data_IF_823731620856
#
_entry.id   IF_823731620856
#
_cell.length_a   1.000
_cell.length_b   1.000
_cell.length_c   1.000
_cell.angle_alpha   90.00
_cell.angle_beta   90.00
_cell.angle_gamma   90.00
#
_symmetry.space_group_name_H-M   'P 1'
#
loop_
_entity.id
_entity.type
_entity.pdbx_description
1 polymer ?
#
# COMPACT_ATOMS: atom_id res chain seq x y z
N UNK A 1 -25.50 9.72 -13.82
CA UNK A 1 -25.64 8.93 -12.82
C UNK A 1 -26.91 7.55 -12.90
N UNK A 2 -26.25 6.75 -12.47
CA UNK A 2 -27.36 5.31 -11.71
C UNK A 2 -26.19 4.85 -10.70
N UNK A 3 -27.17 4.90 -9.54
CA UNK A 3 -26.53 3.81 -8.55
C UNK A 3 -27.27 2.24 -8.72
N UNK A 4 -26.05 1.39 -8.57
CA UNK A 4 -26.57 -0.60 -8.97
C UNK A 4 -26.32 -0.52 -7.07
N UNK A 5 -27.49 -0.76 -6.68
CA UNK A 5 -27.58 -1.57 -5.42
C UNK A 5 -28.62 -2.60 -5.90
N UNK A 6 -28.12 -3.67 -6.32
CA UNK A 6 -28.98 -4.81 -6.60
C UNK A 6 -28.05 -6.26 -5.84
N UNK A 7 -28.89 -6.83 -5.04
CA UNK A 7 -28.27 -7.75 -4.44
C UNK A 7 -28.28 -9.49 -5.16
N UNK A 8 -27.36 -10.35 -5.22
CA UNK A 8 -27.61 -11.38 -5.25
C UNK A 8 -27.00 -12.18 -4.13
N UNK A 9 -27.71 -13.39 -3.73
CA UNK A 9 -27.50 -13.95 -2.44
C UNK A 9 -26.31 -14.90 -3.27
N UNK A 10 -25.31 -15.21 -2.46
CA UNK A 10 -24.72 -16.81 -3.01
C UNK A 10 -24.19 -17.26 -2.00
N UNK A 11 -25.25 -18.63 -1.59
CA UNK A 11 -24.38 -19.27 -0.58
C UNK A 11 -23.19 -20.53 -1.40
N UNK A 12 -22.52 -20.42 -0.49
CA UNK A 12 -21.23 -20.91 -0.81
C UNK A 12 -20.54 -21.50 0.74
N UNK A 13 -21.15 -22.58 1.20
CA UNK A 13 -20.65 -23.63 2.31
C UNK A 13 -19.71 -23.60 2.13
N UNK A 14 -18.33 -23.05 2.65
CA UNK A 14 -16.72 -24.24 2.64
C UNK A 14 -16.66 -24.42 4.17
N UNK A 15 -16.58 -25.81 4.91
CA UNK A 15 -16.27 -26.50 5.73
C UNK A 15 -14.49 -26.13 6.04
N UNK A 16 -14.39 -24.85 6.57
CA UNK A 16 -12.98 -24.57 7.28
C UNK A 16 -12.73 -25.62 8.48
N UNK A 17 -12.71 -26.94 8.33
CA UNK A 17 -12.00 -28.06 9.63
C UNK A 17 -10.34 -26.97 9.77
N UNK A 18 -11.11 -26.42 11.07
CA UNK A 18 -9.88 -26.10 12.50
C UNK A 18 -9.63 -27.55 13.11
N UNK A 19 -8.12 -27.89 13.26
CA UNK A 19 -7.68 -29.13 14.00
C UNK A 19 -7.51 -28.64 15.37
N UNK A 20 -8.60 -29.28 16.13
CA UNK A 20 -8.74 -28.86 17.30
C UNK A 20 -7.93 -29.30 18.26
N UNK A 21 -6.84 -28.33 19.08
CA UNK A 21 -6.01 -28.42 19.70
C UNK A 21 -6.49 -28.00 21.23
N UNK A 22 -7.09 -29.05 21.79
CA UNK A 22 -7.47 -29.03 22.95
C UNK A 22 -8.05 -30.58 23.25
N UNK A 23 -7.66 -31.37 23.72
CA UNK A 23 -7.91 -32.24 24.80
C UNK A 23 -7.21 -32.58 26.10
N UNK A 24 -8.31 -32.40 27.15
CA UNK A 24 -8.06 -33.08 28.15
C UNK A 24 -7.97 -31.80 29.71
N UNK A 25 -9.11 -31.54 30.44
CA UNK A 25 -8.94 -31.08 31.88
C UNK A 25 -9.55 -29.76 32.21
N UNK A 26 -10.54 -29.37 31.95
CA UNK A 26 -11.08 -28.33 33.32
C UNK A 26 -12.36 -28.38 32.84
N UNK A 27 -13.28 -28.30 34.19
CA UNK A 27 -14.66 -28.29 34.28
C UNK A 27 -15.27 -27.04 34.21
N UNK A 28 -16.22 -26.91 33.40
CA UNK A 28 -16.85 -25.52 33.20
C UNK A 28 -17.73 -25.18 34.56
N UNK A 29 -17.78 -24.20 35.35
CA UNK A 29 -18.80 -23.73 36.35
C UNK A 29 -19.49 -22.81 35.72
N UNK A 30 -20.85 -23.47 35.46
CA UNK A 30 -22.44 -23.17 35.74
C UNK A 30 -22.77 -21.85 36.59
N UNK A 31 -22.40 -20.73 36.26
CA UNK A 31 -22.78 -19.54 37.07
C UNK A 31 -21.61 -17.81 36.64
N UNK A 32 -22.42 -17.13 36.49
CA UNK A 32 -22.00 -15.84 36.26
C UNK A 32 -21.31 -15.14 37.67
N UNK A 33 -20.46 -15.03 37.96
CA UNK A 33 -19.81 -14.30 38.95
C UNK A 33 -20.14 -12.73 38.80
N UNK A 34 -20.59 -11.96 39.63
CA UNK A 34 -21.11 -10.34 39.68
C UNK A 34 -19.71 -9.48 39.22
N UNK A 35 -20.46 -8.27 38.16
CA UNK A 35 -19.98 -7.36 37.89
C UNK A 35 -19.24 -6.55 39.09
N UNK A 36 -18.07 -6.61 39.62
CA UNK A 36 -17.29 -5.42 40.59
C UNK A 36 -15.94 -6.05 40.66
N UNK A 37 -15.11 -5.18 40.37
CA UNK A 37 -13.47 -5.58 40.84
C UNK A 37 -12.70 -6.14 39.92
N UNK A 38 -12.37 -5.33 38.84
CA UNK A 38 -11.02 -5.56 38.76
C UNK A 38 -9.66 -5.10 39.21
N UNK A 39 -9.52 -6.42 40.11
CA UNK A 39 -7.75 -6.23 40.90
C UNK A 39 -6.53 -6.83 40.07
N UNK A 40 -5.56 -6.60 40.15
CA UNK A 40 -4.48 -6.87 39.49
C UNK A 40 -4.09 -8.72 39.50
N UNK A 41 -4.11 -9.28 38.59
CA UNK A 41 -2.60 -10.43 38.49
C UNK A 41 -1.53 -10.08 37.23
N UNK A 42 -0.31 -9.67 37.73
CA UNK A 42 1.13 -9.42 37.13
C UNK A 42 1.04 -8.12 35.73
N UNK A 43 1.50 -6.86 36.39
CA UNK A 43 1.66 -6.09 35.82
C UNK A 43 2.91 -5.93 34.97
N UNK A 44 3.32 -6.71 34.12
CA UNK A 44 4.42 -5.82 33.45
C UNK A 44 4.14 -6.27 31.34
N UNK A 45 3.15 -5.69 31.13
CA UNK A 45 2.79 -5.29 29.90
C UNK A 45 3.39 -3.75 30.10
N UNK A 46 4.78 -3.79 29.42
CA UNK A 46 5.71 -2.45 29.22
C UNK A 46 4.54 -1.59 28.21
N UNK A 47 4.12 -0.56 28.92
CA UNK A 47 3.40 0.37 28.52
C UNK A 47 4.35 0.66 26.55
N UNK A 48 2.87 0.60 25.69
CA UNK A 48 3.33 0.98 24.47
C UNK A 48 3.94 2.21 24.43
N UNK A 49 4.51 3.05 24.18
CA UNK A 49 5.05 4.28 24.50
C UNK A 49 3.86 5.44 23.31
N UNK A 50 3.19 6.42 24.65
CA UNK A 50 2.42 6.99 24.01
C UNK A 50 2.10 6.97 23.13
N UNK A 51 0.86 7.48 22.24
CA UNK A 51 0.82 7.76 20.80
C UNK A 51 1.82 9.01 20.74
N UNK A 52 2.55 9.22 19.52
CA UNK A 52 3.79 10.04 19.34
C UNK A 52 2.37 11.22 18.49
N UNK A 53 2.72 12.26 19.15
CA UNK A 53 1.58 13.42 17.86
C UNK A 53 1.34 13.33 16.34
N UNK A 54 -0.11 13.47 16.02
CA UNK A 54 -0.20 13.00 15.06
C UNK A 54 0.65 13.79 13.99
N UNK A 55 1.21 15.43 13.85
CA UNK A 55 1.97 16.33 13.18
C UNK A 55 3.58 15.56 13.09
N UNK A 56 4.34 15.06 14.22
CA UNK A 56 5.73 15.03 14.65
C UNK A 56 6.46 13.63 13.65
N UNK A 57 5.62 12.81 13.43
CA UNK A 57 6.39 11.85 13.03
C UNK A 57 6.08 10.94 11.43
N UNK A 58 5.47 11.74 10.45
CA UNK A 58 5.30 11.23 8.84
C UNK A 58 6.66 10.80 8.29
N UNK A 59 7.86 11.13 8.51
CA UNK A 59 9.30 10.38 7.78
C UNK A 59 8.73 9.25 8.78
N UNK A 60 8.87 8.74 9.87
CA UNK A 60 9.80 7.32 10.36
C UNK A 60 8.11 6.51 9.80
N UNK A 61 6.85 6.76 9.69
CA UNK A 61 5.75 6.19 9.68
C UNK A 61 5.96 6.37 7.84
N UNK A 62 6.41 6.93 7.27
CA UNK A 62 6.22 6.44 5.41
C UNK A 62 7.45 5.57 5.67
N UNK A 63 8.97 5.97 6.39
CA UNK A 63 9.54 4.94 6.10
C UNK A 63 9.72 3.44 7.00
N UNK A 64 8.59 3.23 7.97
CA UNK A 64 8.24 1.83 8.26
C UNK A 64 7.43 1.17 7.31
N UNK A 65 6.81 1.64 6.72
CA UNK A 65 5.76 1.41 5.64
C UNK A 65 6.34 1.03 3.87
N UNK A 66 7.23 1.33 3.89
CA UNK A 66 8.22 1.20 2.49
C UNK A 66 8.56 -0.11 2.30
N UNK A 67 8.85 -1.14 3.49
CA UNK A 67 8.96 -2.24 2.92
C UNK A 67 7.80 -3.26 2.61
N UNK A 68 6.71 -2.70 3.65
CA UNK A 68 5.18 -3.39 3.44
C UNK A 68 4.54 -3.57 2.09
N UNK A 69 4.92 -2.05 1.41
CA UNK A 69 4.21 -1.76 -0.05
C UNK A 69 5.27 -2.86 -1.12
N UNK A 70 6.72 -2.29 -1.25
CA UNK A 70 7.69 -3.30 -1.55
C UNK A 70 7.19 -4.87 -1.87
N UNK A 71 7.63 -5.46 -0.75
CA UNK A 71 6.66 -6.99 -0.19
C UNK A 71 5.45 -7.11 -1.21
N UNK A 72 4.70 -6.34 -0.97
CA UNK A 72 2.99 -6.29 -1.36
C UNK A 72 3.18 -6.22 -2.79
N UNK A 73 3.62 -5.10 -3.44
CA UNK A 73 3.57 -4.77 -4.75
C UNK A 73 4.63 -5.87 -5.72
N UNK A 74 5.78 -6.20 -4.87
CA UNK A 74 6.58 -7.22 -5.88
C UNK A 74 5.92 -8.52 -5.81
N UNK A 75 5.89 -9.56 -4.49
CA UNK A 75 4.11 -10.49 -4.70
C UNK A 75 3.27 -10.16 -5.64
N UNK A 76 2.51 -9.19 -5.52
CA UNK A 76 1.33 -8.88 -6.56
C UNK A 76 1.67 -8.93 -8.31
N UNK A 77 2.95 -8.39 -8.29
CA UNK A 77 3.86 -8.61 -10.03
C UNK A 77 3.63 -10.11 -10.61
N UNK A 78 4.14 -10.61 -9.66
CA UNK A 78 4.55 -11.92 -9.96
C UNK A 78 3.36 -12.89 -10.24
N UNK A 79 2.31 -12.59 -8.80
CA UNK A 79 0.99 -12.99 -9.44
C UNK A 79 0.23 -12.66 -10.01
N UNK A 80 0.47 -11.14 -11.34
CA UNK A 80 -0.07 -10.79 -11.96
C UNK A 80 0.43 -11.76 -12.98
N UNK A 81 1.48 -11.42 -13.47
CA UNK A 81 2.18 -12.78 -14.43
C UNK A 81 1.40 -13.83 -14.56
N UNK A 82 1.35 -14.31 -13.77
CA UNK A 82 0.69 -15.51 -13.49
C UNK A 82 -1.15 -15.83 -13.47
N UNK A 83 -1.77 -14.74 -13.19
CA UNK A 83 -3.48 -15.12 -12.88
C UNK A 83 -3.84 -14.33 -14.01
N UNK A 84 -3.57 -13.02 -13.73
CA UNK A 84 -3.82 -11.61 -14.57
C UNK A 84 -4.92 -12.28 -15.84
N UNK A 85 -5.54 -11.80 -16.43
CA UNK A 85 -5.84 -12.24 -17.89
C UNK A 85 -5.66 -11.02 -18.64
N UNK A 86 -5.12 -11.53 -20.17
CA UNK A 86 -4.94 -10.49 -21.19
C UNK A 86 -5.68 -9.28 -21.64
N UNK A 87 -7.02 -9.66 -21.09
CA UNK A 87 -7.95 -8.58 -21.50
C UNK A 87 -7.83 -7.56 -20.07
N UNK A 88 -7.19 -8.19 -18.86
CA UNK A 88 -7.07 -7.00 -17.62
C UNK A 88 -6.44 -6.27 -17.91
N UNK A 89 -4.96 -7.01 -17.82
CA UNK A 89 -3.50 -6.51 -18.53
C UNK A 89 -3.66 -4.84 -19.37
N UNK A 90 -4.47 -5.56 -20.72
CA UNK A 90 -4.61 -4.34 -21.43
C UNK A 90 -5.28 -3.33 -21.19
N UNK A 91 -6.37 -3.62 -20.54
CA UNK A 91 -7.23 -2.58 -19.66
C UNK A 91 -6.82 -1.54 -18.83
N UNK A 92 -5.77 -2.27 -18.18
CA UNK A 92 -4.03 -1.65 -17.20
C UNK A 92 -3.35 -0.47 -18.05
N UNK A 93 -3.02 -0.96 -19.06
CA UNK A 93 -2.18 -0.58 -20.38
C UNK A 93 -3.30 1.31 -21.41
N UNK A 94 -4.14 0.73 -20.94
CA UNK A 94 -4.93 2.03 -21.98
C UNK A 94 -5.08 3.04 -21.14
N UNK A 95 -5.09 2.53 -19.95
CA UNK A 95 -5.15 3.81 -18.09
C UNK A 95 -4.32 4.14 -18.39
N UNK A 96 -3.22 3.18 -18.48
CA UNK A 96 -1.61 3.91 -18.27
C UNK A 96 -1.01 5.05 -19.79
N UNK A 97 -1.53 4.85 -21.00
CA UNK A 97 -1.47 5.34 -21.68
C UNK A 97 -2.12 6.61 -21.89
N UNK A 98 -3.41 6.88 -21.17
CA UNK A 98 -4.19 7.71 -21.26
C UNK A 98 -3.85 8.58 -20.53
N UNK A 99 -2.82 8.44 -19.19
CA UNK A 99 -2.47 9.38 -18.18
C UNK A 99 -1.04 9.99 -18.79
N UNK A 100 -0.43 9.27 -19.97
CA UNK A 100 0.77 9.86 -20.30
C UNK A 100 0.27 11.78 -20.61
N UNK A 101 -1.10 11.13 -21.07
CA UNK A 101 -1.45 12.70 -22.32
C UNK A 101 -1.75 13.84 -20.99
N UNK A 102 -1.75 13.26 -19.58
CA UNK A 102 -2.24 14.04 -18.43
C UNK A 102 -1.04 15.10 -18.27
N UNK A 103 -1.13 16.54 -18.82
CA UNK A 103 -0.36 17.41 -18.58
C UNK A 103 0.07 17.74 -17.46
N UNK A 104 -1.28 18.09 -16.20
CA UNK A 104 -1.14 18.21 -15.35
C UNK A 104 -0.60 17.56 -13.77
N UNK A 105 0.12 17.91 -13.06
CA UNK A 105 0.95 17.54 -12.11
C UNK A 105 -0.28 16.58 -11.00
N UNK A 106 -1.08 16.84 -10.47
CA UNK A 106 -2.47 16.51 -9.82
C UNK A 106 -2.47 15.30 -10.83
N UNK A 107 -3.15 15.07 -11.91
CA UNK A 107 -3.43 14.33 -12.49
C UNK A 107 -1.89 12.96 -12.73
N UNK A 108 -0.91 13.45 -12.88
CA UNK A 108 0.27 12.18 -12.65
C UNK A 108 0.12 11.68 -11.34
N UNK A 109 0.07 12.29 -10.29
CA UNK A 109 0.22 11.54 -8.74
C UNK A 109 -0.94 10.98 -8.83
N UNK A 110 -2.08 11.02 -9.13
CA UNK A 110 -3.29 10.30 -9.06
C UNK A 110 -3.20 9.21 -10.19
N UNK A 111 -2.90 8.99 -11.00
CA UNK A 111 -2.26 8.37 -12.33
C UNK A 111 -1.31 7.16 -11.53
N UNK A 112 -0.25 7.75 -11.00
CA UNK A 112 0.60 6.84 -10.66
C UNK A 112 0.47 6.33 -9.58
N UNK A 113 -0.51 6.30 -8.28
CA UNK A 113 -0.84 5.65 -7.67
C UNK A 113 -1.78 4.74 -7.77
N UNK A 114 -3.11 4.92 -8.85
CA UNK A 114 -3.93 3.99 -9.61
C UNK A 114 -3.04 2.82 -10.05
N UNK A 115 -2.13 3.15 -10.31
CA UNK A 115 -1.03 2.37 -11.67
C UNK A 115 -1.03 1.32 -10.37
N UNK A 116 -0.10 1.62 -9.52
CA UNK A 116 -0.16 0.42 -8.32
C UNK A 116 -1.43 -0.44 -7.97
N UNK A 117 -2.23 0.18 -7.67
CA UNK A 117 -3.43 0.07 -6.93
C UNK A 117 -3.90 -1.22 -7.83
N UNK A 118 -4.07 -1.03 -9.52
CA UNK A 118 -4.62 -1.92 -10.53
C UNK A 118 -3.54 -2.79 -10.32
N UNK A 119 -2.53 -2.60 -10.62
CA UNK A 119 -1.29 -3.91 -10.66
C UNK A 119 -1.39 -4.85 -9.62
N UNK A 120 -1.52 -4.42 -8.50
CA UNK A 120 -2.02 -5.24 -7.29
C UNK A 120 -3.69 -5.85 -7.46
N UNK A 121 -4.55 -5.63 -7.83
CA UNK A 121 -5.74 -5.98 -8.59
C UNK A 121 -5.59 -7.07 -9.37
N UNK A 122 -4.67 -7.18 -10.29
CA UNK A 122 -4.54 -8.10 -11.20
C UNK A 122 -4.10 -9.34 -10.82
N UNK A 123 -3.13 -9.11 -9.18
CA UNK A 123 -2.84 -10.75 -9.06
C UNK A 123 -4.07 -11.67 -8.38
N UNK A 124 -5.35 -11.06 -8.14
CA UNK A 124 -6.45 -11.59 -8.09
C UNK A 124 -6.45 -11.53 -6.61
N UNK A 125 -5.48 -11.40 -5.52
CA UNK A 125 -5.87 -10.78 -4.33
C UNK A 125 -6.19 -9.53 -3.89
N UNK A 126 -7.21 -9.58 -3.11
CA UNK A 126 -7.84 -7.75 -2.82
C UNK A 126 -7.30 -7.25 -1.72
N UNK A 127 -6.67 -8.51 -0.60
CA UNK A 127 -5.95 -8.13 0.27
C UNK A 127 -4.78 -7.24 -0.14
N UNK A 128 -3.94 -7.58 -1.19
CA UNK A 128 -2.73 -6.91 -1.70
C UNK A 128 -3.17 -5.88 -2.23
N UNK A 129 -4.74 -5.47 -3.48
CA UNK A 129 -4.87 -4.12 -3.82
C UNK A 129 -5.15 -3.51 -2.54
N UNK A 130 -5.80 -3.85 -1.51
CA UNK A 130 -6.42 -2.51 -0.46
C UNK A 130 -5.33 -2.24 0.61
N UNK A 131 -4.17 -3.05 1.06
CA UNK A 131 -2.45 -2.73 1.48
C UNK A 131 -2.16 -2.02 0.73
N UNK A 132 -1.78 -1.62 -0.36
CA UNK A 132 -1.44 -1.20 -1.58
C UNK A 132 -2.33 0.50 -1.53
N UNK A 133 -3.98 0.32 -1.43
CA UNK A 133 -4.75 1.40 -1.44
C UNK A 133 -4.64 2.62 -0.38
N UNK A 134 -4.18 1.65 0.79
CA UNK A 134 -4.14 2.26 2.45
C UNK A 134 -2.35 2.86 2.33
N UNK A 135 -1.64 2.39 1.83
CA UNK A 135 -0.25 3.21 1.26
C UNK A 135 -0.40 4.06 0.34
N UNK A 136 -1.08 3.71 -0.55
CA UNK A 136 -0.94 5.08 -1.68
C UNK A 136 -1.82 6.63 -0.60
N UNK A 137 -2.94 6.11 -0.03
CA UNK A 137 -3.23 7.04 0.51
C UNK A 137 -3.27 7.70 1.48
N UNK A 138 -1.83 7.15 2.25
CA UNK A 138 -1.06 8.14 3.78
C UNK A 138 0.51 8.72 2.26
N UNK A 139 0.86 8.07 1.88
CA UNK A 139 1.77 8.76 0.77
C UNK A 139 1.35 9.91 0.05
N UNK A 140 -0.18 10.09 -0.23
CA UNK A 140 -0.75 11.21 -1.36
C UNK A 140 -0.65 12.66 -1.06
N UNK A 141 -0.06 12.81 0.69
CA UNK A 141 0.45 14.11 0.48
C UNK A 141 1.77 14.49 0.01
N UNK A 142 2.60 13.57 0.45
CA UNK A 142 4.33 13.65 -0.01
C UNK A 142 4.20 13.60 -1.45
N UNK A 143 3.65 12.35 -1.87
CA UNK A 143 4.40 12.16 -3.29
C UNK A 143 4.14 12.90 -4.52
N UNK A 144 3.46 14.26 -4.10
CA UNK A 144 3.70 15.66 -5.23
C UNK A 144 5.39 15.84 -5.03
N UNK A 145 6.12 15.77 -4.27
CA UNK A 145 7.46 16.21 -4.31
C UNK A 145 8.22 15.33 -4.54
N UNK A 146 7.81 14.10 -5.28
CA UNK A 146 8.45 13.39 -6.25
C UNK A 146 8.01 13.37 -7.72
N UNK A 147 6.87 14.19 -8.10
CA UNK A 147 6.52 14.18 -9.77
C UNK A 147 6.82 15.59 -9.54
N UNK A 148 7.54 16.47 -9.15
CA UNK A 148 7.48 18.04 -9.25
C UNK A 148 8.04 18.35 -10.62
N UNK A 149 8.82 17.80 -11.61
CA UNK A 149 9.27 18.07 -12.50
C UNK A 149 8.39 17.30 -13.73
N UNK A 150 8.35 17.47 -14.93
CA UNK A 150 8.03 16.76 -15.98
C UNK A 150 8.85 15.82 -16.07
N UNK A 151 10.22 15.88 -15.79
CA UNK A 151 11.50 15.03 -16.32
C UNK A 151 10.61 13.66 -15.17
N UNK A 152 10.66 13.94 -13.87
CA UNK A 152 10.44 13.15 -13.01
C UNK A 152 8.82 12.22 -13.60
N UNK A 153 8.20 12.69 -13.66
CA UNK A 153 6.78 12.27 -14.35
C UNK A 153 7.01 11.62 -15.24
N UNK A 154 7.86 11.75 -16.19
CA UNK A 154 7.99 10.89 -17.48
C UNK A 154 8.91 9.79 -16.98
N UNK A 155 10.22 9.80 -16.43
CA UNK A 155 10.59 8.52 -16.26
C UNK A 155 9.57 7.53 -15.23
N UNK A 156 9.00 8.25 -14.15
CA UNK A 156 8.02 7.43 -13.46
C UNK A 156 6.98 6.44 -14.37
N UNK A 157 6.61 7.56 -15.66
CA UNK A 157 5.47 6.75 -16.50
C UNK A 157 6.86 5.47 -17.60
N UNK A 158 7.74 6.31 -17.55
CA UNK A 158 8.44 4.71 -18.55
C UNK A 158 8.73 3.46 -17.50
N UNK A 159 9.04 3.77 -16.41
CA UNK A 159 9.23 2.82 -15.19
C UNK A 159 7.41 1.82 -15.04
N UNK A 160 6.67 2.81 -15.21
CA UNK A 160 5.31 1.76 -15.26
C UNK A 160 4.95 1.26 -16.27
N UNK A 161 4.81 2.08 -17.46
CA UNK A 161 4.95 1.16 -18.81
C UNK A 161 5.68 -0.19 -18.75
N UNK A 162 7.30 0.09 -18.53
CA UNK A 162 8.51 -1.22 -18.69
C UNK A 162 8.09 -2.64 -17.77
N UNK A 163 7.27 -2.15 -16.43
CA UNK A 163 6.55 -3.24 -15.20
C UNK A 163 5.92 -3.94 -16.19
N UNK A 164 4.60 -2.76 -17.35
CA UNK A 164 3.87 -3.34 -17.78
C UNK A 164 3.78 -4.47 -18.95
N UNK A 165 4.60 -4.18 -19.86
CA UNK A 165 5.37 -4.78 -20.62
C UNK A 165 6.12 -6.27 -20.08
N UNK A 166 6.80 -6.30 -19.16
CA UNK A 166 7.25 -7.84 -18.74
C UNK A 166 5.73 -8.16 -17.99
N UNK A 167 5.04 -7.69 -17.96
CA UNK A 167 3.75 -8.31 -17.42
C UNK A 167 2.97 -9.36 -18.54
N UNK A 168 3.12 -7.96 -19.81
CA UNK A 168 2.58 -8.93 -21.16
C UNK A 168 3.20 -9.85 -21.57
N UNK A 169 4.79 -9.87 -21.07
CA UNK A 169 5.55 -10.90 -21.68
C UNK A 169 5.22 -12.02 -20.36
N UNK A 170 4.73 -12.26 -19.66
CA UNK A 170 4.97 -13.29 -18.01
C UNK A 170 5.78 -13.21 -17.82
N UNK A 171 6.88 -12.41 -17.65
CA UNK A 171 8.05 -12.41 -16.79
C UNK A 171 8.13 -11.96 -15.33
N UNK A 172 7.62 -12.88 -14.71
CA UNK A 172 7.28 -12.79 -13.36
C UNK A 172 8.79 -11.91 -12.73
N UNK A 173 9.94 -12.67 -12.72
CA UNK A 173 10.88 -12.36 -11.93
C UNK A 173 11.30 -10.85 -12.24
N UNK A 174 11.55 -10.44 -13.41
CA UNK A 174 12.06 -9.26 -13.84
C UNK A 174 10.61 -7.92 -13.74
N UNK A 175 9.55 -8.46 -13.72
CA UNK A 175 8.77 -7.48 -13.48
C UNK A 175 8.70 -7.00 -11.95
N UNK A 176 8.67 -8.36 -11.21
CA UNK A 176 9.31 -8.46 -9.80
C UNK A 176 10.27 -7.46 -9.04
N UNK A 177 11.59 -8.34 -9.99
CA UNK A 177 12.40 -6.94 -9.88
C UNK A 177 12.49 -5.21 -10.05
N UNK A 178 12.00 -5.24 -11.30
CA UNK A 178 11.64 -3.83 -11.41
C UNK A 178 10.79 -2.93 -10.98
N UNK A 179 9.51 -3.85 -10.21
CA UNK A 179 8.64 -2.57 -9.33
C UNK A 179 9.61 -2.63 -7.96
N UNK A 180 10.19 -3.25 -7.67
CA UNK A 180 10.91 -3.44 -6.29
C UNK A 180 12.04 -2.20 -6.74
N UNK A 181 12.75 -1.81 -7.37
CA UNK A 181 13.42 -0.83 -8.05
C UNK A 181 13.01 0.32 -7.99
N UNK A 182 11.72 0.37 -8.87
CA UNK A 182 11.12 1.68 -8.68
C UNK A 182 10.72 2.08 -7.15
N UNK A 183 9.93 1.22 -6.89
CA UNK A 183 9.65 1.58 -5.03
C UNK A 183 10.22 2.10 -4.49
N UNK A 184 11.91 1.46 -4.03
CA UNK A 184 12.66 1.65 -3.75
C UNK A 184 13.28 3.56 -3.87
N UNK A 185 13.86 3.30 -5.45
CA UNK A 185 13.89 4.57 -6.34
C UNK A 185 13.13 5.64 -6.25
N UNK A 186 11.52 5.17 -6.13
CA UNK A 186 10.87 6.45 -5.50
C UNK A 186 10.56 6.88 -4.39
N UNK A 187 11.23 6.06 -3.40
CA UNK A 187 11.05 6.69 -1.69
C UNK A 187 12.52 7.47 -1.44
N UNK A 188 13.91 6.88 -2.07
CA UNK A 188 15.13 7.76 -2.27
C UNK A 188 14.63 9.17 -2.39
N UNK A 189 14.48 9.23 -3.62
CA UNK A 189 13.81 10.41 -4.11
C UNK A 189 12.59 11.47 -3.39
N UNK A 190 11.95 10.71 -3.21
CA UNK A 190 11.11 11.50 -1.92
C UNK A 190 11.48 11.86 -0.98
N UNK A 191 12.58 10.42 -0.07
CA UNK A 191 13.61 11.59 0.66
C UNK A 191 14.49 12.72 0.84
N UNK A 192 15.19 12.49 -0.49
CA UNK A 192 15.92 13.69 -0.91
C UNK A 192 15.29 15.10 -1.20
N UNK A 193 13.86 14.88 -1.56
CA UNK A 193 13.41 16.29 -2.19
C UNK A 193 12.83 16.74 -1.08
N UNK A 194 12.36 15.69 0.51
CA UNK A 194 12.00 17.01 1.83
C UNK A 194 13.06 17.20 2.14
N UNK A 195 14.45 16.29 2.34
CA UNK A 195 15.56 16.85 2.70
C UNK A 195 16.29 18.15 2.17
N UNK A 196 16.16 18.67 0.34
CA UNK A 196 16.37 19.68 0.44
C UNK A 196 15.29 20.56 0.85
N UNK A 197 13.38 20.34 0.93
CA UNK A 197 13.09 21.21 0.77
C UNK A 197 12.66 22.38 2.37
N UNK A 198 13.59 21.15 3.72
CA UNK A 198 14.03 21.64 4.70
C UNK A 198 15.28 21.85 4.89
N UNK A 199 16.21 22.28 4.29
CA UNK A 199 16.73 22.78 4.24
C UNK A 199 16.88 24.14 3.29
N UNK A 200 16.01 23.87 2.41
CA UNK A 200 15.59 25.75 1.72
C UNK A 200 14.91 26.25 2.95
N UNK A 201 14.38 26.00 3.67
CA UNK A 201 13.29 26.40 4.85
C UNK A 201 14.52 26.71 5.96
N UNK A 202 15.13 26.35 5.83
CA UNK A 202 16.10 26.49 6.64
C UNK A 202 17.28 27.95 6.60
N UNK A 203 17.09 27.55 5.37
CA UNK A 203 18.40 28.77 4.35
C UNK A 203 17.55 30.24 4.27
N UNK A 204 16.37 29.79 4.60
CA UNK A 204 15.44 31.58 4.42
C UNK A 204 14.65 32.02 6.04
N UNK A 205 15.76 31.24 6.82
CA UNK A 205 15.45 31.73 8.25
C UNK A 205 14.38 31.12 9.21
N UNK A 206 13.80 29.91 8.77
CA UNK A 206 12.21 29.28 9.35
C UNK A 206 12.87 28.29 10.23
N UNK A 207 12.63 28.16 11.71
CA UNK A 207 12.33 27.46 12.20
C UNK A 207 11.80 25.96 11.85
N UNK A 208 12.20 24.80 11.65
CA UNK A 208 12.03 24.01 11.69
C UNK A 208 11.37 22.71 13.09
N UNK A 209 10.73 23.11 13.19
CA UNK A 209 10.06 22.35 15.01
C UNK A 209 10.18 20.84 14.56
N UNK A 210 11.13 19.88 15.76
CA UNK A 210 10.93 18.55 14.95
C UNK A 210 10.24 17.78 16.48
#
# INVERSE_FOLDING_TARGET
MPAWYGGAAFHAVYPIGIPNWCTKGASCPSSPPPTTGCAPRSSTWSECPARASPNADWKASSVRREPLRDAVETAAARLSCVRASNRSIRELGDRLGTSELARQREDAVRSGAGFHVELAALSGNRFFANSVVAAMTLLARTRWLEVRTEAARRTAWEEHRRILDLIVARDADEAAALIHVHIVGTHERLLAALDADAHSLRARGLTVVR
#
